data_IF_761822876952
#
_entry.id   IF_761822876952
#
_cell.length_a   1.000
_cell.length_b   1.000
_cell.length_c   1.000
_cell.angle_alpha   90.00
_cell.angle_beta   90.00
_cell.angle_gamma   90.00
#
_symmetry.space_group_name_H-M   'P 1'
#
loop_
_entity.id
_entity.type
_entity.pdbx_description
1 polymer ?
#
# COMPACT_ATOMS: atom_id res chain seq x y z
N UNK A 1 -7.67 28.57 -17.88
CA UNK A 1 -7.64 27.19 -17.02
C UNK A 1 -8.21 26.81 -15.82
N UNK A 2 -7.90 28.56 -15.06
CA UNK A 2 -9.00 28.19 -13.36
C UNK A 2 -10.38 28.43 -13.87
N UNK A 3 -11.00 29.38 -14.87
CA UNK A 3 -12.35 29.26 -15.07
C UNK A 3 -12.61 28.66 -15.69
N UNK A 4 -12.32 27.08 -16.41
CA UNK A 4 -12.83 26.40 -17.12
C UNK A 4 -12.72 25.18 -15.78
N UNK A 5 -12.00 25.08 -14.88
CA UNK A 5 -12.01 24.19 -13.62
C UNK A 5 -13.40 24.72 -12.99
N UNK A 6 -13.64 25.87 -12.59
CA UNK A 6 -15.17 26.71 -12.30
C UNK A 6 -16.25 25.82 -12.58
N UNK A 7 -16.21 26.04 -13.99
CA UNK A 7 -17.84 25.57 -14.53
C UNK A 7 -17.07 24.32 -14.38
N UNK A 8 -16.93 23.28 -14.23
CA UNK A 8 -16.60 21.87 -13.97
C UNK A 8 -18.21 21.29 -12.95
N UNK A 9 -19.18 22.54 -12.37
CA UNK A 9 -19.88 22.19 -11.07
C UNK A 9 -19.17 21.53 -10.27
N UNK A 10 -20.27 21.31 -9.61
CA UNK A 10 -19.90 20.27 -8.28
C UNK A 10 -19.70 19.17 -7.97
N UNK A 11 -19.67 18.50 -9.29
CA UNK A 11 -18.69 17.47 -9.34
C UNK A 11 -16.94 17.04 -9.18
N UNK A 12 -16.46 18.53 -9.76
CA UNK A 12 -14.89 18.88 -9.18
C UNK A 12 -14.36 18.70 -8.17
N UNK A 13 -15.49 18.89 -6.92
CA UNK A 13 -14.78 19.07 -5.58
C UNK A 13 -14.66 17.89 -5.38
N UNK A 14 -15.26 16.58 -5.49
CA UNK A 14 -14.97 15.17 -4.45
C UNK A 14 -13.93 14.39 -5.79
N UNK A 15 -13.86 15.19 -7.06
CA UNK A 15 -12.97 14.78 -8.05
C UNK A 15 -11.65 15.22 -7.71
N UNK A 16 -11.18 16.37 -7.33
CA UNK A 16 -10.06 17.04 -6.70
C UNK A 16 -9.99 16.45 -5.55
N UNK A 17 -10.60 15.86 -4.70
CA UNK A 17 -10.44 15.23 -3.21
C UNK A 17 -9.90 14.19 -3.40
N UNK A 18 -10.18 13.66 -4.17
CA UNK A 18 -10.02 11.70 -4.88
C UNK A 18 -8.52 12.31 -5.43
N UNK A 19 -8.29 12.59 -6.06
CA UNK A 19 -6.72 13.29 -6.66
C UNK A 19 -5.52 13.96 -5.39
N UNK A 20 -5.96 14.35 -4.26
CA UNK A 20 -5.62 14.73 -3.33
C UNK A 20 -4.89 13.54 -2.26
N UNK A 21 -6.02 12.36 -2.57
CA UNK A 21 -5.89 11.09 -1.42
C UNK A 21 -5.18 10.15 -2.27
N UNK A 22 -5.41 9.94 -3.48
CA UNK A 22 -4.34 9.41 -4.53
C UNK A 22 -3.27 9.93 -4.25
N UNK A 23 -2.60 10.98 -4.26
CA UNK A 23 -1.44 11.57 -4.26
C UNK A 23 -0.55 11.31 -2.99
N UNK A 24 -2.17 11.65 -1.88
CA UNK A 24 -0.95 11.12 -0.60
C UNK A 24 -1.22 9.71 -0.16
N UNK A 25 -1.49 9.30 -0.79
CA UNK A 25 -1.09 7.50 -0.52
C UNK A 25 -0.16 7.24 -1.35
N UNK A 26 0.18 7.67 -2.45
CA UNK A 26 1.00 7.57 -3.25
C UNK A 26 2.50 8.06 -2.81
N UNK A 27 2.38 9.12 -2.12
CA UNK A 27 3.56 10.02 -1.28
C UNK A 27 4.05 8.62 -0.43
N UNK A 28 3.26 8.82 0.34
CA UNK A 28 3.30 7.79 1.77
C UNK A 28 3.86 6.04 2.02
N UNK A 29 3.21 5.58 0.47
CA UNK A 29 3.92 4.50 0.16
C UNK A 29 5.23 4.19 -0.53
N UNK A 30 5.41 5.73 -1.56
CA UNK A 30 6.75 6.05 -2.04
C UNK A 30 7.64 5.74 -0.54
N UNK A 31 7.35 6.70 0.17
CA UNK A 31 8.05 6.73 1.58
C UNK A 31 8.45 5.59 2.44
N UNK A 32 7.58 4.74 2.82
CA UNK A 32 7.38 3.53 3.18
C UNK A 32 8.43 2.53 2.61
N UNK A 33 7.84 2.35 0.89
CA UNK A 33 8.91 1.33 0.03
C UNK A 33 10.30 1.58 0.22
N UNK A 34 10.54 3.12 0.02
CA UNK A 34 12.12 3.94 0.15
C UNK A 34 12.56 3.64 1.51
N UNK A 35 11.73 3.79 2.36
CA UNK A 35 12.14 3.67 3.98
C UNK A 35 12.83 1.73 4.32
N UNK A 36 11.85 1.14 3.89
CA UNK A 36 11.56 -0.24 3.73
C UNK A 36 12.89 -1.12 3.28
N UNK A 37 13.80 -0.38 2.19
CA UNK A 37 14.57 -0.56 1.52
C UNK A 37 14.40 -2.05 1.45
N UNK A 38 13.61 -3.00 0.43
CA UNK A 38 13.35 -3.96 0.08
C UNK A 38 14.29 -5.09 -0.29
N UNK A 39 15.96 -4.37 -0.61
CA UNK A 39 16.64 -5.33 -0.74
C UNK A 39 17.80 -4.82 0.51
N UNK A 40 17.90 -5.22 1.63
CA UNK A 40 19.66 -5.24 2.17
C UNK A 40 20.56 -6.46 1.44
N UNK A 41 21.19 -5.97 0.23
CA UNK A 41 22.30 -6.61 -0.40
C UNK A 41 23.35 -7.44 0.86
N UNK A 42 22.85 -7.24 2.63
CA UNK A 42 23.58 -8.09 3.50
C UNK A 42 22.82 -9.25 3.93
N UNK A 43 21.17 -9.37 3.16
CA UNK A 43 20.84 -10.75 3.63
C UNK A 43 21.79 -12.21 3.29
N UNK A 44 22.10 -11.90 2.27
CA UNK A 44 22.98 -12.99 2.08
C UNK A 44 24.55 -13.54 2.66
N UNK A 45 24.90 -12.81 3.43
CA UNK A 45 25.93 -13.42 4.37
C UNK A 45 25.59 -12.80 5.61
N UNK A 46 23.99 -12.44 6.01
CA UNK A 46 24.11 -12.69 7.45
C UNK A 46 23.11 -14.25 7.80
N UNK A 47 22.43 -14.91 6.81
CA UNK A 47 22.11 -15.98 6.97
C UNK A 47 22.62 -17.16 7.52
N UNK A 48 24.55 -17.09 7.48
CA UNK A 48 25.17 -18.06 7.94
C UNK A 48 25.43 -17.63 9.43
N UNK A 49 24.91 -16.65 10.18
CA UNK A 49 25.28 -16.04 11.35
C UNK A 49 23.81 -16.39 12.02
N UNK A 50 23.32 -17.08 12.98
CA UNK A 50 22.13 -16.86 13.64
C UNK A 50 22.25 -15.93 14.89
N UNK A 51 22.40 -14.39 14.07
CA UNK A 51 22.37 -13.23 14.95
C UNK A 51 21.60 -12.53 14.27
N UNK A 52 20.61 -13.12 13.42
CA UNK A 52 19.34 -12.33 12.82
C UNK A 52 18.20 -11.67 14.15
N UNK A 53 18.37 -12.26 15.31
CA UNK A 53 17.93 -12.21 16.38
C UNK A 53 17.85 -10.80 16.93
N UNK A 54 19.01 -10.44 16.73
CA UNK A 54 19.97 -9.04 17.79
C UNK A 54 19.88 -8.27 16.97
N UNK A 55 19.21 -7.76 15.45
CA UNK A 55 19.63 -6.55 14.91
C UNK A 55 17.99 -5.96 14.91
N UNK A 56 17.34 -6.44 15.83
CA UNK A 56 16.23 -5.22 16.79
C UNK A 56 16.98 -3.92 16.51
N UNK A 57 16.95 -2.76 15.41
CA UNK A 57 17.98 -1.86 14.54
C UNK A 57 17.10 -0.85 15.56
N UNK A 58 17.62 0.30 16.60
CA UNK A 58 17.73 0.95 17.60
C UNK A 58 16.17 2.08 17.29
N UNK A 59 15.40 1.79 16.38
CA UNK A 59 14.35 1.94 15.98
C UNK A 59 13.34 1.61 15.96
N UNK A 60 13.01 0.23 16.48
CA UNK A 60 12.18 -0.49 16.96
C UNK A 60 11.51 -0.92 15.69
N UNK A 61 11.59 -0.99 14.75
CA UNK A 61 11.18 -0.99 13.11
C UNK A 61 11.39 -2.00 12.71
N UNK A 62 11.10 -3.43 12.72
CA UNK A 62 10.88 -4.93 12.96
C UNK A 62 10.49 -4.87 10.69
N UNK A 63 11.72 -5.33 10.60
CA UNK A 63 11.41 -5.09 8.69
C UNK A 63 10.39 -6.26 8.70
N UNK A 64 9.78 -6.52 7.40
CA UNK A 64 9.08 -7.80 6.85
C UNK A 64 9.32 -9.62 6.92
N UNK A 65 10.77 -9.20 6.71
CA UNK A 65 11.74 -10.21 6.52
C UNK A 65 11.37 -10.59 8.16
N UNK A 66 12.07 -10.27 8.85
CA UNK A 66 12.11 -10.15 10.51
C UNK A 66 11.49 -10.95 11.13
N UNK A 67 10.18 -10.67 10.89
CA UNK A 67 8.71 -10.78 11.25
C UNK A 67 8.50 -12.50 10.90
N UNK A 68 8.86 -12.60 9.35
CA UNK A 68 8.59 -13.96 8.92
C UNK A 68 9.70 -14.87 9.20
N UNK A 69 10.82 -14.80 9.26
CA UNK A 69 11.97 -15.95 10.12
C UNK A 69 11.89 -15.52 11.49
N UNK A 70 11.13 -14.94 12.74
CA UNK A 70 10.81 -14.56 13.74
C UNK A 70 9.45 -15.52 14.11
N UNK A 71 8.74 -15.98 13.06
CA UNK A 71 7.34 -16.70 12.86
C UNK A 71 7.70 -18.19 12.60
N UNK A 72 9.18 -18.20 12.03
CA UNK A 72 9.62 -19.89 11.96
C UNK A 72 10.70 -20.30 12.58
N UNK A 73 11.12 -19.16 13.57
CA UNK A 73 12.35 -19.68 14.70
C UNK A 73 11.46 -20.50 15.77
N UNK A 74 10.03 -19.87 16.38
CA UNK A 74 9.33 -20.23 17.43
C UNK A 74 8.56 -20.92 17.25
N UNK A 75 8.50 -21.52 15.67
CA UNK A 75 7.93 -22.80 15.70
C UNK A 75 8.62 -24.05 15.30
N UNK A 76 9.90 -24.09 15.48
CA UNK A 76 11.05 -24.86 14.93
C UNK A 76 10.71 -26.00 15.87
N UNK A 77 10.10 -26.23 16.91
CA UNK A 77 10.15 -27.40 17.89
C UNK A 77 8.86 -28.08 17.00
N UNK A 78 7.97 -28.13 16.38
CA UNK A 78 7.00 -28.75 15.34
C UNK A 78 7.31 -29.58 14.61
N UNK A 79 8.70 -29.75 14.09
CA UNK A 79 8.84 -30.04 12.62
C UNK A 79 8.66 -29.66 11.26
N UNK A 80 9.34 -29.81 10.07
CA UNK A 80 9.25 -29.35 8.77
C UNK A 80 7.39 -28.54 8.95
N UNK A 81 6.82 -29.71 8.65
CA UNK A 81 5.91 -29.25 8.56
C UNK A 81 5.15 -27.90 9.28
N UNK A 82 5.28 -27.68 10.26
CA UNK A 82 4.73 -26.53 11.48
C UNK A 82 5.32 -25.15 10.94
N UNK A 83 6.76 -25.54 10.50
CA UNK A 83 7.39 -24.29 10.06
C UNK A 83 7.33 -23.80 9.27
N UNK A 84 6.72 -24.76 7.94
CA UNK A 84 6.29 -24.39 6.76
C UNK A 84 4.80 -23.44 6.46
N UNK A 85 3.83 -24.25 7.76
CA UNK A 85 2.92 -23.69 7.93
C UNK A 85 2.90 -22.36 8.91
N UNK A 86 3.83 -22.44 9.56
CA UNK A 86 4.23 -20.67 10.27
C UNK A 86 4.68 -19.47 9.28
N UNK A 87 5.71 -20.33 8.20
CA UNK A 87 6.08 -19.33 7.33
C UNK A 87 4.58 -18.52 5.98
N UNK A 88 4.02 -19.34 6.11
CA UNK A 88 2.86 -19.20 5.43
C UNK A 88 2.13 -18.62 5.97
N UNK A 89 1.65 -18.51 7.23
CA UNK A 89 0.38 -17.59 7.81
C UNK A 89 1.69 -16.15 7.54
N UNK A 90 2.74 -16.34 8.48
CA UNK A 90 3.49 -14.64 8.19
C UNK A 90 3.57 -14.17 6.69
N UNK A 91 3.63 -14.77 5.83
CA UNK A 91 3.96 -14.11 4.79
C UNK A 91 2.65 -13.95 4.01
N UNK A 92 1.51 -14.74 4.55
CA UNK A 92 0.36 -14.01 4.16
C UNK A 92 -0.08 -12.64 4.82
N UNK A 93 0.17 -12.36 5.93
CA UNK A 93 -0.17 -11.71 7.25
C UNK A 93 0.42 -9.83 6.59
N UNK A 94 2.17 -10.71 6.40
CA UNK A 94 2.67 -9.15 5.85
C UNK A 94 2.48 -8.76 4.13
N UNK A 95 1.83 -9.87 3.42
CA UNK A 95 1.47 -9.75 1.91
C UNK A 95 -0.03 -8.55 2.71
N UNK A 96 -0.64 -9.05 3.02
CA UNK A 96 -2.00 -8.42 3.52
C UNK A 96 -1.94 -6.74 3.96
N UNK A 97 -0.62 -7.02 5.05
CA UNK A 97 -0.22 -5.47 5.36
C UNK A 97 0.40 -4.86 4.21
N UNK A 98 1.13 -5.38 3.23
CA UNK A 98 1.34 -4.33 2.50
C UNK A 98 0.09 -4.21 1.14
N UNK A 99 -1.00 -4.99 0.92
CA UNK A 99 -2.00 -4.76 -0.21
C UNK A 99 -3.23 -3.68 0.73
N UNK A 100 -2.94 -3.70 2.08
CA UNK A 100 -4.09 -2.69 2.53
C UNK A 100 -4.46 -1.44 2.18
N UNK A 101 -3.40 -0.65 1.06
CA UNK A 101 -3.07 0.57 0.71
C UNK A 101 -3.71 0.77 -0.65
N UNK A 102 -2.95 -0.17 -1.05
CA UNK A 102 -3.35 -0.30 -2.95
C UNK A 102 -4.58 -0.79 -3.08
N UNK A 103 -5.54 -1.55 -2.04
CA UNK A 103 -7.23 -1.48 -2.27
C UNK A 103 -7.83 -0.59 -2.79
N UNK A 104 -7.63 0.72 -2.24
CA UNK A 104 -7.98 1.82 -1.85
C UNK A 104 -7.63 2.36 -2.55
N UNK A 105 -6.51 2.36 -2.89
CA UNK A 105 -6.19 3.08 -4.74
C UNK A 105 -7.16 2.76 -5.97
N UNK A 106 -7.09 1.32 -5.54
CA UNK A 106 -7.87 0.26 -6.89
C UNK A 106 -9.29 0.98 -6.90
N UNK A 107 -9.81 1.19 -5.81
CA UNK A 107 -11.33 1.83 -5.59
C UNK A 107 -11.45 3.13 -6.13
N UNK A 108 -10.50 4.23 -5.49
CA UNK A 108 -10.36 5.54 -6.28
C UNK A 108 -10.47 5.59 -7.79
N UNK A 109 -9.41 4.71 -8.42
CA UNK A 109 -8.87 4.79 -9.91
C UNK A 109 -10.34 4.19 -10.30
N UNK A 110 -11.32 2.75 -10.10
CA UNK A 110 -12.47 2.94 -10.32
C UNK A 110 -13.37 3.97 -10.80
N UNK A 111 -13.71 4.57 -9.40
CA UNK A 111 -14.95 5.35 -9.00
C UNK A 111 -14.59 6.66 -9.84
N UNK A 112 -13.09 6.84 -10.15
CA UNK A 112 -12.98 8.23 -10.61
C UNK A 112 -13.24 9.05 -11.88
N UNK A 113 -13.17 7.61 -13.06
CA UNK A 113 -13.82 7.57 -14.46
C UNK A 113 -15.20 7.83 -14.46
N UNK A 114 -16.14 6.81 -13.66
CA UNK A 114 -17.57 7.08 -13.19
C UNK A 114 -18.13 8.76 -13.40
N UNK A 115 -17.17 9.46 -12.06
CA UNK A 115 -17.46 10.72 -11.44
C UNK A 115 -17.18 11.52 -12.37
N UNK A 116 -16.18 11.28 -13.57
CA UNK A 116 -15.97 12.06 -14.67
C UNK A 116 -17.29 12.02 -15.62
N UNK A 117 -17.54 11.21 -16.06
CA UNK A 117 -18.35 10.44 -16.94
C UNK A 117 -19.43 11.21 -16.82
N UNK A 118 -19.86 11.64 -14.83
CA UNK A 118 -20.95 12.22 -14.62
C UNK A 118 -21.20 13.38 -14.82
N UNK A 119 -19.89 13.86 -14.48
CA UNK A 119 -20.11 15.24 -14.83
C UNK A 119 -19.93 15.67 -16.36
N UNK A 120 -19.48 15.07 -17.08
CA UNK A 120 -20.07 15.19 -18.84
C UNK A 120 -21.60 15.42 -18.51
N UNK A 121 -21.96 14.24 -18.10
CA UNK A 121 -23.68 14.64 -18.29
C UNK A 121 -24.39 15.26 -17.60
N UNK A 122 -23.84 15.92 -16.44
CA UNK A 122 -24.67 16.86 -15.95
C UNK A 122 -24.27 18.65 -16.39
N UNK A 123 -23.73 18.55 -17.21
CA UNK A 123 -23.27 19.97 -17.68
C UNK A 123 -23.63 19.57 -19.61
N UNK A 124 -24.01 18.46 -19.97
CA UNK A 124 -24.63 17.85 -21.10
C UNK A 124 -26.59 18.78 -20.61
N UNK A 125 -27.29 18.25 -19.46
CA UNK A 125 -28.19 18.97 -19.01
C UNK A 125 -28.55 19.88 -18.67
N UNK A 126 -27.21 20.55 -18.69
CA UNK A 126 -27.34 22.35 -18.01
C UNK A 126 -27.54 23.13 -19.50
N UNK A 127 -26.51 22.64 -20.33
CA UNK A 127 -26.60 22.88 -22.29
C UNK A 127 -27.84 23.25 -22.35
N UNK A 128 -28.47 22.20 -22.25
CA UNK A 128 -30.14 21.98 -22.87
C UNK A 128 -31.23 22.01 -22.20
N UNK A 129 -31.46 22.16 -21.14
CA UNK A 129 -32.14 23.39 -19.89
C UNK A 129 -31.96 24.68 -19.71
N UNK A 130 -30.75 25.51 -20.46
CA UNK A 130 -30.58 26.53 -20.82
C UNK A 130 -30.84 27.25 -21.95
#
# INVERSE_FOLDING_TARGET
>A
MIEQLMNGGWVMVPLAALSVLALAICLNRFWVLASERVFPSEIQSSLAHAEFLELTDERGQSSSLQNIVTGILTNRDGGIDNAMSALEDALITEVQRLERYLTTLGTIASISPLLGLLGTVLGMIEVFNA
#
